data_IF_140354098298
#
_entry.id   IF_140354098298
#
_cell.length_a   1.000
_cell.length_b   1.000
_cell.length_c   1.000
_cell.angle_alpha   90.00
_cell.angle_beta   90.00
_cell.angle_gamma   90.00
#
_symmetry.space_group_name_H-M   'P 1'
#
loop_
_entity.id
_entity.type
_entity.pdbx_description
1 polymer ?
#
# COMPACT_ATOMS: atom_id res chain seq x y z
N UNK A 1 -2.17 28.38 -15.46
CA UNK A 1 -3.27 26.98 -15.27
C UNK A 1 -2.14 25.52 -15.19
N UNK A 2 -2.84 25.39 -14.02
CA UNK A 2 -1.71 24.01 -13.17
C UNK A 2 -2.29 23.07 -13.53
N UNK A 3 -1.87 21.95 -14.47
CA UNK A 3 -2.62 20.75 -14.23
C UNK A 3 -2.58 20.44 -13.29
N UNK A 4 -4.17 20.28 -12.58
CA UNK A 4 -4.55 19.32 -11.50
C UNK A 4 -5.12 17.86 -11.79
N UNK A 5 -3.77 17.45 -12.50
CA UNK A 5 -3.59 16.19 -12.03
C UNK A 5 -3.45 15.59 -10.62
N UNK A 6 -4.91 15.55 -10.38
CA UNK A 6 -5.28 15.08 -8.44
C UNK A 6 -4.90 13.74 -8.94
N UNK A 7 -3.92 12.84 -8.67
CA UNK A 7 -3.58 11.54 -9.31
C UNK A 7 -4.56 10.70 -8.23
N UNK A 8 -5.25 10.17 -9.71
CA UNK A 8 -6.73 9.33 -9.23
C UNK A 8 -6.37 8.59 -7.95
N UNK A 9 -5.50 8.23 -7.32
CA UNK A 9 -5.23 7.79 -6.17
C UNK A 9 -5.00 8.65 -4.32
N UNK A 10 -4.72 9.68 -4.53
CA UNK A 10 -5.06 11.03 -3.86
C UNK A 10 -6.86 11.55 -3.92
N UNK A 11 -7.44 11.32 -4.84
CA UNK A 11 -8.91 12.02 -4.80
C UNK A 11 -9.51 10.61 -4.22
N UNK A 12 -9.21 9.04 -4.31
CA UNK A 12 -9.87 7.89 -3.52
C UNK A 12 -9.57 8.10 -2.27
N UNK A 13 -8.27 8.61 -1.41
CA UNK A 13 -7.66 8.76 -0.70
C UNK A 13 -8.44 9.83 0.21
N UNK A 14 -8.92 10.68 -0.26
CA UNK A 14 -9.15 11.74 0.19
C UNK A 14 -11.49 11.03 0.39
N UNK A 15 -11.33 10.39 -0.60
CA UNK A 15 -12.76 10.32 -0.18
C UNK A 15 -12.87 9.11 0.77
N UNK A 16 -12.31 8.04 0.66
CA UNK A 16 -12.20 7.34 1.56
C UNK A 16 -12.28 7.90 3.36
N UNK A 17 -11.17 8.59 3.40
CA UNK A 17 -11.10 9.15 4.77
C UNK A 17 -12.12 10.18 4.98
N UNK A 18 -12.65 10.81 4.10
CA UNK A 18 -14.14 12.20 4.55
C UNK A 18 -15.23 11.30 4.82
N UNK A 19 -15.34 9.92 4.10
CA UNK A 19 -16.29 9.03 4.62
C UNK A 19 -16.22 8.29 5.83
N UNK A 20 -14.83 8.14 6.35
CA UNK A 20 -14.93 7.84 7.40
C UNK A 20 -15.01 8.60 8.52
N UNK A 21 -14.50 9.72 7.99
CA UNK A 21 -14.96 11.36 9.51
C UNK A 21 -16.53 11.69 9.65
N UNK A 22 -16.89 10.97 8.42
CA UNK A 22 -18.44 11.13 8.61
C UNK A 22 -19.45 10.25 9.49
N UNK A 23 -18.44 9.23 9.82
CA UNK A 23 -18.88 7.72 10.72
C UNK A 23 -20.04 7.22 10.09
N UNK A 24 -20.20 7.40 9.04
CA UNK A 24 -21.00 6.79 7.98
C UNK A 24 -21.01 4.91 8.31
N UNK A 25 -19.35 4.97 8.33
CA UNK A 25 -18.65 3.42 8.03
C UNK A 25 -17.72 3.08 9.45
N UNK A 26 -17.94 2.31 10.09
CA UNK A 26 -17.44 1.98 11.30
C UNK A 26 -15.78 1.22 10.83
N UNK A 27 -15.26 0.86 9.80
CA UNK A 27 -14.19 0.36 9.34
C UNK A 27 -13.21 0.57 9.97
N UNK A 28 -12.25 -0.35 9.58
CA UNK A 28 -10.51 0.09 10.39
C UNK A 28 -9.79 1.30 9.72
N UNK A 29 -9.45 2.00 10.34
CA UNK A 29 -8.71 2.75 9.55
C UNK A 29 -7.29 2.20 8.46
N UNK A 30 -7.07 0.99 8.87
CA UNK A 30 -6.21 0.28 8.46
C UNK A 30 -6.40 -0.46 6.77
N UNK A 31 -7.54 -0.60 7.08
CA UNK A 31 -8.15 -0.57 5.37
C UNK A 31 -8.77 0.42 4.80
N UNK A 32 -8.54 2.01 4.46
CA UNK A 32 -8.50 2.91 3.97
C UNK A 32 -6.65 3.13 3.52
N UNK A 33 -5.66 2.08 4.50
CA UNK A 33 -4.57 2.01 3.81
C UNK A 33 -4.22 1.20 3.04
N UNK A 34 -5.28 0.30 2.52
CA UNK A 34 -4.93 -1.07 1.09
C UNK A 34 -4.22 -0.95 0.40
N UNK A 35 -4.47 0.61 -0.32
CA UNK A 35 -3.58 0.77 -1.25
C UNK A 35 -2.27 1.14 -1.32
N UNK A 36 -1.51 1.73 0.31
CA UNK A 36 -0.33 1.71 0.30
C UNK A 36 0.18 0.55 1.11
N UNK A 37 -1.26 -0.40 1.59
CA UNK A 37 -0.53 -1.78 2.24
C UNK A 37 -0.36 -2.81 1.23
N UNK A 38 -0.87 -2.88 0.07
CA UNK A 38 -0.53 -3.78 -1.26
C UNK A 38 0.69 -3.06 -1.90
N UNK A 39 1.14 -1.98 -1.87
CA UNK A 39 2.71 -1.63 -2.17
C UNK A 39 3.79 -1.94 -1.32
N UNK A 40 3.21 -1.72 0.13
CA UNK A 40 4.34 -2.21 1.14
C UNK A 40 4.52 -3.51 1.25
N UNK A 41 3.73 -4.54 1.05
CA UNK A 41 3.50 -6.15 0.76
C UNK A 41 4.17 -6.68 -0.37
N UNK A 42 4.06 -6.13 -1.51
CA UNK A 42 4.49 -6.50 -2.28
C UNK A 42 6.29 -6.01 -2.81
N UNK A 43 6.60 -4.94 -2.09
CA UNK A 43 7.61 -4.69 -1.30
C UNK A 43 8.46 -5.88 -0.85
N UNK A 44 7.75 -6.27 0.32
CA UNK A 44 8.44 -6.69 1.52
C UNK A 44 8.27 -8.33 0.65
N UNK A 45 7.64 -9.02 -0.14
CA UNK A 45 7.16 -9.95 -1.03
C UNK A 45 8.56 -10.36 -1.78
N UNK A 46 8.77 -9.58 -2.38
CA UNK A 46 10.17 -9.12 -3.22
C UNK A 46 11.52 -9.07 -2.20
N UNK A 47 11.28 -8.76 -1.53
CA UNK A 47 12.59 -8.50 -0.62
C UNK A 47 12.85 -9.79 0.08
N UNK A 48 12.05 -10.59 0.88
CA UNK A 48 11.73 -11.57 1.05
C UNK A 48 12.49 -12.73 -0.07
N UNK A 49 12.31 -12.62 -1.24
CA UNK A 49 12.21 -13.32 -2.05
C UNK A 49 13.24 -13.47 -2.68
N UNK A 50 14.00 -12.09 -2.45
CA UNK A 50 16.27 -11.69 -2.70
C UNK A 50 16.73 -12.36 -1.62
N UNK A 51 16.16 -11.99 -0.49
CA UNK A 51 16.72 -12.56 0.71
C UNK A 51 17.04 -14.33 0.83
N UNK A 52 15.80 -14.92 0.75
CA UNK A 52 15.87 -16.05 0.47
C UNK A 52 15.72 -16.85 -0.96
N UNK A 53 16.55 -16.26 -2.20
CA UNK A 53 16.70 -16.54 -3.43
C UNK A 53 18.56 -16.36 -2.84
N UNK A 54 18.76 -15.16 -2.52
CA UNK A 54 20.26 -15.01 -2.25
C UNK A 54 21.18 -15.81 -0.94
N UNK A 55 20.11 -16.72 0.09
CA UNK A 55 20.58 -17.49 1.05
C UNK A 55 20.85 -18.78 0.08
N UNK A 56 19.99 -19.31 -0.60
CA UNK A 56 20.24 -20.53 -1.04
C UNK A 56 21.02 -20.42 -1.81
N UNK A 57 21.61 -19.57 -2.62
CA UNK A 57 22.70 -19.85 -3.65
C UNK A 57 23.97 -19.80 -2.90
N UNK A 58 24.23 -19.46 -1.54
CA UNK A 58 25.01 -19.27 -0.65
C UNK A 58 24.95 -20.35 0.46
N UNK A 59 24.21 -21.17 -0.05
CA UNK A 59 23.94 -22.77 0.83
C UNK A 59 25.22 -23.82 -0.47
N UNK A 60 26.58 -23.41 -0.32
CA UNK A 60 27.65 -24.13 -0.75
C UNK A 60 27.82 -25.12 0.98
N UNK A 61 27.60 -26.34 0.82
CA UNK A 61 27.90 -27.69 1.07
C UNK A 61 28.12 -28.76 0.77
#
# INVERSE_FOLDING_TARGET
MEDVHMGFIATLTLVFIVLKCLDLIAWSWVWVFCPVWLTVLLVAVLFLLILVGGRIKNGKW
#
